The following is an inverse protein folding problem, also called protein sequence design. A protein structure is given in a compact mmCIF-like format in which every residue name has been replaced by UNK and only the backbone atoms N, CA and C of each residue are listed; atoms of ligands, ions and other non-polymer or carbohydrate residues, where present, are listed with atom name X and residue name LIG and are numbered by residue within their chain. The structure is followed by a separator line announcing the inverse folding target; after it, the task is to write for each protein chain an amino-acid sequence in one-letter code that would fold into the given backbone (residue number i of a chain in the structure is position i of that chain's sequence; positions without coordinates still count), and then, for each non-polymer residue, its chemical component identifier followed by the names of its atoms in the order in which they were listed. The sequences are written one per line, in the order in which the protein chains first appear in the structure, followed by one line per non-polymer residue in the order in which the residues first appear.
data_IF_602590010704
#
_entry.id   IF_602590010704
#
_cell.length_a   1.000
_cell.length_b   1.000
_cell.length_c   1.000
_cell.angle_alpha   90.00
_cell.angle_beta   90.00
_cell.angle_gamma   90.00
#
_symmetry.space_group_name_H-M   'P 1'
#
loop_
_entity.id
_entity.type
_entity.pdbx_description
1 polymer ?
#
# COMPACT_ATOMS: atom_id res chain seq x y z
N UNK A 1 -1.77 -23.66 2.69
CA UNK A 1 -1.96 -24.45 1.74
C UNK A 1 -3.32 -25.12 1.39
N UNK A 2 -3.78 -25.72 0.51
CA UNK A 2 -4.99 -25.95 0.60
C UNK A 2 -5.48 -27.36 0.94
N UNK A 3 -3.82 -27.76 1.81
CA UNK A 3 -4.11 -29.27 2.49
C UNK A 3 -3.92 -29.06 3.72
N UNK A 4 -3.34 -27.45 4.79
CA UNK A 4 -2.96 -27.39 5.98
C UNK A 4 -1.45 -27.84 6.01
N UNK A 5 -1.27 -27.89 6.90
CA UNK A 5 0.03 -28.10 7.46
C UNK A 5 0.35 -29.41 8.37
N UNK A 6 1.59 -30.53 8.21
CA UNK A 6 1.54 -31.15 9.25
C UNK A 6 1.54 -31.08 10.26
N UNK A 7 2.77 -29.91 10.71
CA UNK A 7 2.84 -29.76 12.04
C UNK A 7 2.59 -27.94 12.35
N UNK A 8 3.19 -27.88 13.79
CA UNK A 8 2.96 -26.35 13.84
C UNK A 8 4.13 -25.68 13.80
N UNK A 9 5.44 -26.35 13.76
CA UNK A 9 6.61 -25.79 13.46
C UNK A 9 6.40 -25.29 12.00
N UNK A 10 5.92 -25.94 10.66
CA UNK A 10 6.10 -25.84 9.00
C UNK A 10 4.75 -24.80 9.70
N UNK A 11 3.79 -24.53 10.13
CA UNK A 11 3.28 -23.22 10.13
C UNK A 11 3.56 -21.89 10.58
N UNK A 12 4.42 -22.74 11.68
CA UNK A 12 5.47 -21.17 12.38
C UNK A 12 6.20 -20.59 10.91
N UNK A 13 6.81 -21.00 10.29
CA UNK A 13 7.75 -20.98 9.36
C UNK A 13 7.42 -20.70 7.99
N UNK A 14 6.17 -21.02 7.79
CA UNK A 14 5.30 -20.71 6.76
C UNK A 14 5.05 -19.15 7.07
N UNK A 15 4.04 -18.96 8.15
CA UNK A 15 3.73 -17.64 8.37
C UNK A 15 5.16 -16.56 9.02
N UNK A 16 6.15 -17.41 8.99
CA UNK A 16 6.96 -15.74 9.58
C UNK A 16 7.35 -15.71 8.07
N UNK A 17 7.75 -16.72 6.87
CA UNK A 17 8.23 -16.20 5.64
C UNK A 17 6.94 -15.22 4.71
N UNK A 18 5.93 -15.57 5.01
CA UNK A 18 4.98 -14.64 4.67
C UNK A 18 5.02 -13.08 5.19
N UNK A 19 4.88 -13.27 6.27
CA UNK A 19 4.82 -11.71 6.94
C UNK A 19 6.44 -11.24 6.76
N UNK A 20 7.27 -11.67 6.89
CA UNK A 20 8.44 -10.90 6.59
C UNK A 20 8.56 -10.28 4.97
N UNK A 21 8.16 -11.44 4.32
CA UNK A 21 8.12 -10.65 2.73
C UNK A 21 6.56 -9.38 2.06
N UNK A 22 5.65 -10.00 3.08
CA UNK A 22 4.31 -8.90 3.07
C UNK A 22 4.77 -7.30 3.55
N UNK A 23 5.58 -7.78 4.71
CA UNK A 23 5.77 -6.44 5.24
C UNK A 23 7.14 -5.60 4.83
N UNK A 24 7.89 -6.42 4.41
CA UNK A 24 9.16 -5.91 3.83
C UNK A 24 9.73 -5.30 2.17
N UNK A 25 8.83 -6.24 1.56
CA UNK A 25 9.16 -6.55 -0.05
C UNK A 25 7.73 -6.25 -1.09
N UNK A 26 6.80 -6.93 -0.49
CA UNK A 26 5.01 -6.92 -1.17
C UNK A 26 5.03 -5.49 -1.43
N UNK A 27 4.88 -4.99 -2.65
CA UNK A 27 4.47 -3.73 -3.04
C UNK A 27 2.85 -3.86 -2.77
N UNK A 28 2.51 -3.07 -2.37
CA UNK A 28 0.96 -3.31 -1.82
C UNK A 28 0.07 -2.29 -2.98
N UNK A 29 -0.88 -2.38 -3.50
CA UNK A 29 -1.47 -1.85 -4.21
C UNK A 29 -2.55 -0.61 -3.58
N UNK A 30 -3.35 -1.24 -2.22
CA UNK A 30 -3.86 -0.08 -1.47
C UNK A 30 -2.78 0.79 -0.84
N UNK A 31 -2.03 0.81 -0.93
CA UNK A 31 -0.75 1.60 -0.33
C UNK A 31 -0.03 2.22 -1.31
N UNK A 32 -0.71 2.16 -2.09
CA UNK A 32 0.47 3.05 -3.50
C UNK A 32 1.64 2.44 -4.24
N UNK A 33 1.56 1.05 -3.90
CA UNK A 33 2.49 0.11 -4.24
C UNK A 33 3.86 0.15 -3.24
N UNK A 34 3.90 1.26 -1.93
CA UNK A 34 5.23 1.16 -0.92
C UNK A 34 4.73 0.03 -0.50
N UNK A 35 5.44 -0.59 0.18
CA UNK A 35 5.79 -1.42 1.71
C UNK A 35 5.39 -1.44 2.95
N UNK A 36 4.25 -2.40 3.47
CA UNK A 36 3.89 -1.90 5.08
C UNK A 36 4.58 -1.38 5.72
N UNK A 37 5.78 -1.67 5.58
CA UNK A 37 6.45 -1.41 6.07
C UNK A 37 7.11 -0.01 5.82
N UNK A 38 7.37 0.63 4.88
CA UNK A 38 7.69 1.73 3.99
C UNK A 38 6.04 2.99 5.08
N UNK A 39 5.30 2.27 4.64
CA UNK A 39 4.06 2.91 5.42
C UNK A 39 4.17 3.08 6.85
N UNK A 40 4.35 2.27 7.37
CA UNK A 40 4.32 2.55 8.82
C UNK A 40 5.52 3.19 9.43
N UNK A 41 7.05 2.99 8.52
CA UNK A 41 8.37 4.22 9.20
C UNK A 41 8.09 5.34 8.88
N UNK A 42 7.06 6.41 7.94
CA UNK A 42 6.80 7.10 7.84
C UNK A 42 7.52 7.27 5.96
N UNK A 43 8.74 6.21 5.61
CA UNK A 43 9.05 6.82 4.69
C UNK A 43 8.35 6.92 3.17
N UNK A 44 6.96 6.42 3.27
CA UNK A 44 6.21 5.95 1.95
C UNK A 44 6.44 7.24 0.93
N UNK A 45 6.34 8.73 1.80
CA UNK A 45 6.05 9.95 1.33
C UNK A 45 6.72 10.61 0.38
N UNK A 46 8.03 10.41 0.76
CA UNK A 46 9.31 10.45 0.43
C UNK A 46 9.20 9.79 -0.86
N UNK A 47 9.21 8.33 -0.78
CA UNK A 47 8.90 7.37 -1.83
C UNK A 47 8.38 8.03 -3.10
N UNK A 48 6.74 8.34 -2.37
CA UNK A 48 5.77 8.49 -3.94
C UNK A 48 5.52 10.14 -4.05
N UNK A 49 6.17 10.85 -3.55
CA UNK A 49 7.02 12.47 -3.79
C UNK A 49 7.85 12.26 -5.18
N UNK A 50 8.89 11.49 -5.12
CA UNK A 50 9.37 10.98 -5.97
C UNK A 50 9.15 10.26 -7.39
N UNK A 51 8.01 9.52 -6.98
CA UNK A 51 7.36 9.22 -8.05
C UNK A 51 6.40 9.76 -8.92
N UNK A 52 5.79 10.51 -7.98
CA UNK A 52 5.01 11.93 -8.71
C UNK A 52 6.28 12.57 -9.77
N UNK A 53 7.63 13.18 -9.39
CA UNK A 53 8.27 13.57 -10.34
C UNK A 53 9.01 12.77 -10.98
N UNK A 54 9.06 12.30 -10.97
CA UNK A 54 9.44 10.97 -12.39
C UNK A 54 7.86 10.79 -13.41
N UNK A 55 7.19 10.79 -12.68
CA UNK A 55 6.01 10.62 -13.93
C UNK A 55 5.53 12.05 -14.42
N UNK A 56 5.55 13.21 -13.78
CA UNK A 56 5.55 14.45 -14.16
C UNK A 56 6.94 14.64 -15.17
N UNK A 57 7.94 14.63 -15.10
CA UNK A 57 8.95 14.48 -16.18
C UNK A 57 8.82 13.84 -17.26
N UNK A 58 7.99 12.36 -17.15
CA UNK A 58 7.82 11.38 -18.50
C UNK A 58 6.93 12.05 -19.00
N UNK A 59 5.65 12.30 -18.86
CA UNK A 59 4.83 13.10 -19.03
C UNK A 59 5.06 14.54 -20.12
N UNK A 60 5.98 15.07 -19.16
CA UNK A 60 6.59 16.68 -20.16
C UNK A 60 7.24 16.38 -21.62
N UNK A 61 8.24 15.04 -21.07
CA UNK A 61 8.51 14.79 -22.35
C UNK A 61 8.04 14.20 -23.74
N UNK A 62 6.81 13.02 -23.38
CA UNK A 62 6.47 13.08 -24.30
C UNK A 62 4.87 12.74 -24.11
N UNK A 63 4.16 14.10 -24.15
CA UNK A 63 2.60 14.31 -23.84
C UNK A 63 1.41 13.44 -24.34
N UNK A 64 2.02 13.30 -25.53
CA UNK A 64 1.42 12.53 -26.78
C UNK A 64 0.93 11.02 -26.26
N UNK A 65 1.60 10.68 -24.97
CA UNK A 65 1.78 9.03 -24.59
C UNK A 65 0.61 9.33 -23.65
N UNK A 66 -0.02 10.42 -22.86
CA UNK A 66 -0.67 10.23 -21.94
C UNK A 66 -2.13 11.34 -22.49
N UNK A 67 -3.30 9.86 -22.65
CA UNK A 67 -4.71 10.58 -22.33
C UNK A 67 -5.06 10.76 -21.60
N UNK A 68 -4.48 10.61 -20.33
CA UNK A 68 -5.51 10.80 -19.09
C UNK A 68 -3.88 11.47 -18.24
N UNK A 69 -4.58 12.26 -16.81
CA UNK A 69 -3.53 12.40 -16.33
C UNK A 69 -2.53 11.39 -15.61
N UNK A 70 -1.60 11.07 -14.94
CA UNK A 70 -0.37 10.30 -14.05
C UNK A 70 -1.36 10.23 -12.80
N UNK A 71 -1.19 8.68 -12.79
CA UNK A 71 -1.74 8.24 -11.07
C UNK A 71 -1.25 9.25 -10.57
N UNK A 72 -1.83 9.95 -9.04
CA UNK A 72 -1.78 10.51 -8.62
C UNK A 72 -0.78 10.14 -7.16
N UNK A 73 -0.40 9.10 -7.45
CA UNK A 73 0.76 8.42 -6.08
C UNK A 73 0.45 9.21 -4.70
N UNK A 74 -0.12 8.79 -4.35
CA UNK A 74 -0.74 9.30 -2.71
C UNK A 74 -1.70 7.86 -1.84
N UNK A 75 -1.40 7.96 -0.41
CA UNK A 75 -2.16 6.88 0.19
C UNK A 75 -3.12 7.76 1.15
N UNK A 76 -4.40 7.07 1.23
CA UNK A 76 -5.39 7.63 2.28
C UNK A 76 -4.57 7.72 3.41
N UNK A 77 -4.71 8.70 4.26
CA UNK A 77 -4.05 9.30 5.40
C UNK A 77 -5.38 7.97 6.42
N UNK A 78 -5.73 8.23 6.02
CA UNK A 78 -6.99 7.56 7.40
C UNK A 78 -7.59 5.99 6.31
N UNK A 79 -8.07 4.63 6.72
CA UNK A 79 -8.63 4.23 6.12
C UNK A 79 -9.46 3.32 7.18
N UNK A 80 -10.15 2.28 6.95
CA UNK A 80 -11.05 1.58 8.07
C UNK A 80 -11.37 0.14 7.53
N UNK A 81 -10.76 -0.52 8.68
CA UNK A 81 -11.19 -2.31 8.04
C UNK A 81 -13.02 -2.27 8.23
N UNK A 82 -13.63 -1.47 9.83
CA UNK A 82 -15.32 -1.44 9.74
C UNK A 82 -15.53 0.29 10.09
N UNK A 83 -15.56 0.94 9.30
CA UNK A 83 -16.66 2.25 9.14
C UNK A 83 -17.13 2.36 10.77
N UNK A 84 -16.86 3.45 10.96
CA UNK A 84 -18.52 3.78 11.82
C UNK A 84 -19.42 4.03 11.23
N UNK A 85 -20.88 3.53 11.71
CA UNK A 85 -22.25 4.06 10.83
C UNK A 85 -22.50 5.49 11.12
N UNK A 86 -23.45 5.83 9.99
CA UNK A 86 -23.47 7.41 9.88
C UNK A 86 -24.02 8.15 10.95
N UNK A 87 -24.26 7.12 12.05
CA UNK A 87 -24.88 7.65 13.18
C UNK A 87 -24.01 8.01 14.60
N UNK A 88 -23.08 7.33 14.28
CA UNK A 88 -21.89 7.34 15.01
C UNK A 88 -21.11 8.88 14.61
N UNK A 89 -21.19 8.95 13.38
CA UNK A 89 -19.98 9.99 12.80
C UNK A 89 -20.54 11.61 13.08
N UNK A 90 -22.08 11.42 13.51
CA UNK A 90 -23.20 12.73 13.51
C UNK A 90 -22.43 12.69 15.13
N UNK A 91 -22.53 11.78 15.60
CA UNK A 91 -22.36 11.87 17.45
C UNK A 91 -21.03 12.51 18.03
N UNK A 92 -20.05 12.54 17.31
CA UNK A 92 -18.62 12.64 17.45
C UNK A 92 -18.16 14.04 16.47
N UNK A 93 -18.92 14.62 16.07
CA UNK A 93 -18.75 15.88 15.28
C UNK A 93 -19.53 16.86 16.30
#
# INVERSE_FOLDING_TARGET
PPNGFEDIELARQWVLKFVTWYNGEHLHSGLSFVTPEQRHSGIADAVLRRRREVYAQARERHPLRWKRPPRAWQVADEVWLNPPSKLDQRRAA
#
